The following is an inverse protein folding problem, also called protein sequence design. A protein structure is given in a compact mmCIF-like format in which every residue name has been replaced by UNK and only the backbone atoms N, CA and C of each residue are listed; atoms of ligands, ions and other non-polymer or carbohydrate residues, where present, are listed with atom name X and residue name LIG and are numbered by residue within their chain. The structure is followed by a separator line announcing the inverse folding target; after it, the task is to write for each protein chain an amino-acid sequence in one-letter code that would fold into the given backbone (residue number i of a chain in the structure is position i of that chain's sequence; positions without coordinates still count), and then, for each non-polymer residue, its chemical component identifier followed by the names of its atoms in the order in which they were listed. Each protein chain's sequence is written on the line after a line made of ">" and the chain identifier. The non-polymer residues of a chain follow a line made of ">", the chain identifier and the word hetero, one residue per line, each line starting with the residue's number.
data_IF_453659700981
#
_entry.id   IF_453659700981
#
_cell.length_a   1.000
_cell.length_b   1.000
_cell.length_c   1.000
_cell.angle_alpha   90.00
_cell.angle_beta   90.00
_cell.angle_gamma   90.00
#
_symmetry.space_group_name_H-M   'P 1'
#
loop_
_entity.id
_entity.type
_entity.pdbx_description
1 polymer ?
#
# COMPACT_ATOMS: atom_id res chain seq x y z
N UNK A 1 34.58 -3.06 21.39
CA UNK A 1 33.21 -3.68 21.74
C UNK A 1 31.98 -2.43 21.37
N UNK A 2 32.53 -1.70 21.62
CA UNK A 2 31.47 -0.08 21.50
C UNK A 2 31.01 -0.09 19.34
N UNK A 3 32.36 -0.38 18.94
CA UNK A 3 31.99 -0.37 17.32
C UNK A 3 31.26 -1.37 16.57
N UNK A 4 31.46 -2.53 17.46
CA UNK A 4 30.67 -3.83 16.75
C UNK A 4 28.72 -3.66 17.43
N UNK A 5 28.97 -3.11 18.34
CA UNK A 5 27.32 -2.47 19.28
C UNK A 5 26.66 -1.60 18.10
N UNK A 6 27.43 -0.35 17.68
CA UNK A 6 26.84 0.24 16.67
C UNK A 6 26.52 -0.07 14.97
N UNK A 7 27.69 -0.95 14.85
CA UNK A 7 27.21 -1.77 13.63
C UNK A 7 26.00 -2.29 13.71
N UNK A 8 25.68 -3.59 14.98
CA UNK A 8 24.65 -4.24 14.95
C UNK A 8 23.17 -3.21 15.00
N UNK A 9 23.25 -2.08 15.72
CA UNK A 9 22.43 -1.11 15.98
C UNK A 9 22.06 -0.19 14.60
N UNK A 10 22.95 0.38 14.42
CA UNK A 10 22.56 0.78 12.89
C UNK A 10 22.44 0.08 11.70
N UNK A 11 22.41 -1.50 11.43
CA UNK A 11 21.84 -2.68 10.79
C UNK A 11 20.47 -3.20 11.32
N UNK A 12 20.08 -3.10 12.38
CA UNK A 12 18.68 -3.30 13.06
C UNK A 12 17.57 -2.19 12.88
N UNK A 13 18.12 -0.95 12.55
CA UNK A 13 17.54 0.06 12.20
C UNK A 13 17.15 0.03 10.40
N UNK A 14 18.16 -0.13 9.86
CA UNK A 14 18.12 -0.28 8.56
C UNK A 14 17.47 -1.67 8.22
N UNK A 15 17.07 -2.45 8.97
CA UNK A 15 16.00 -3.54 8.75
C UNK A 15 14.58 -3.38 9.09
N UNK A 16 14.64 -2.71 10.25
CA UNK A 16 13.18 -1.79 10.52
C UNK A 16 12.39 -1.01 9.65
N UNK A 17 13.82 0.05 9.00
CA UNK A 17 12.96 0.88 7.66
C UNK A 17 12.79 0.20 6.82
N UNK A 18 13.36 -0.93 6.24
CA UNK A 18 13.51 -1.55 5.20
C UNK A 18 11.67 -2.47 5.15
N UNK A 19 11.67 -2.75 6.49
CA UNK A 19 10.31 -3.72 6.51
C UNK A 19 8.89 -2.60 6.43
N UNK A 20 9.32 -1.76 6.77
CA UNK A 20 8.36 -0.53 6.77
C UNK A 20 8.09 -0.16 5.60
N UNK A 21 9.09 0.15 4.69
CA UNK A 21 8.86 0.38 3.21
C UNK A 21 9.03 -0.83 1.73
N UNK A 22 8.80 -1.74 2.51
CA UNK A 22 8.53 -2.90 1.79
C UNK A 22 6.82 -3.47 2.26
N UNK A 23 6.23 -3.36 3.29
CA UNK A 23 4.94 -3.56 3.78
C UNK A 23 4.48 -2.87 4.83
N UNK A 24 4.73 -1.34 4.95
CA UNK A 24 4.04 -0.58 4.98
C UNK A 24 2.55 -0.21 3.89
N UNK A 25 1.77 0.12 4.97
CA UNK A 25 0.43 0.46 3.92
C UNK A 25 0.36 1.97 3.07
N UNK A 26 0.06 1.94 1.73
CA UNK A 26 0.21 2.87 1.22
C UNK A 26 -0.13 4.27 1.75
N UNK A 27 0.81 5.13 1.03
CA UNK A 27 0.76 6.22 1.88
C UNK A 27 -0.64 6.75 0.88
N UNK A 28 -1.47 7.15 1.54
CA UNK A 28 -2.89 7.98 0.45
C UNK A 28 -3.35 9.48 1.58
N UNK A 29 -3.69 10.36 1.03
CA UNK A 29 -3.53 11.84 1.19
C UNK A 29 -4.78 11.59 2.71
N UNK A 30 -4.74 12.36 3.47
CA UNK A 30 -5.82 12.13 5.11
C UNK A 30 -7.26 12.12 4.36
N UNK A 31 -8.03 11.07 4.65
CA UNK A 31 -9.55 11.01 4.41
C UNK A 31 -9.57 10.46 2.89
N UNK A 32 -8.73 10.09 2.32
CA UNK A 32 -8.94 9.19 1.03
C UNK A 32 -8.29 8.01 1.45
N UNK A 33 -9.54 6.80 0.95
CA UNK A 33 -9.32 5.31 1.52
C UNK A 33 -8.25 4.70 0.80
N UNK A 34 -7.48 4.05 1.92
CA UNK A 34 -6.35 3.38 0.48
C UNK A 34 -5.68 2.49 -0.27
N UNK A 35 -5.27 2.85 -1.38
CA UNK A 35 -5.07 2.03 -2.63
C UNK A 35 -4.95 0.74 -2.43
N UNK A 36 -5.83 0.18 -3.27
CA UNK A 36 -5.93 -1.13 -2.73
C UNK A 36 -5.89 -1.97 -4.34
N UNK A 37 -4.30 -3.22 -4.29
CA UNK A 37 -4.15 -3.85 -5.17
C UNK A 37 -5.28 -4.48 -5.79
N UNK A 38 -5.66 -4.64 -6.89
CA UNK A 38 -6.69 -5.36 -7.81
C UNK A 38 -6.48 -6.68 -7.76
N UNK A 39 -6.53 -7.78 -8.23
CA UNK A 39 -6.88 -9.16 -7.86
C UNK A 39 -7.71 -9.98 -8.24
N UNK A 40 -7.76 -11.27 -8.61
CA UNK A 40 -8.71 -12.00 -8.68
C UNK A 40 -10.21 -12.23 -7.74
N UNK A 41 -9.43 -12.14 -6.62
CA UNK A 41 -10.26 -12.31 -4.99
C UNK A 41 -10.83 -11.22 -4.68
N UNK A 42 -10.68 -10.15 -5.34
CA UNK A 42 -11.31 -8.52 -4.59
C UNK A 42 -12.23 -8.45 -6.41
N UNK A 43 -11.75 -8.37 -7.66
CA UNK A 43 -12.28 -8.31 -8.58
C UNK A 43 -14.15 -8.23 -8.23
N UNK A 44 -14.19 -8.81 -8.28
CA UNK A 44 -15.90 -9.20 -8.42
C UNK A 44 -16.86 -8.03 -7.11
N UNK A 45 -16.12 -8.16 -5.98
CA UNK A 45 -16.75 -6.74 -5.28
C UNK A 45 -16.59 -5.29 -5.88
N UNK A 46 -15.44 -5.06 -6.62
CA UNK A 46 -14.96 -3.83 -7.02
C UNK A 46 -15.80 -3.81 -8.41
N UNK A 47 -15.95 -4.49 -9.20
CA UNK A 47 -17.21 -4.84 -10.37
C UNK A 47 -18.58 -4.82 -9.84
N UNK A 48 -18.88 -5.54 -8.66
CA UNK A 48 -20.39 -4.99 -8.08
C UNK A 48 -20.63 -3.83 -7.67
N UNK A 49 -19.58 -3.13 -6.49
CA UNK A 49 -19.41 -1.51 -6.59
C UNK A 49 -19.52 -0.59 -7.43
N UNK A 50 -18.47 -1.08 -8.54
CA UNK A 50 -18.89 0.02 -9.51
C UNK A 50 -20.47 -0.08 -10.62
N UNK A 51 -20.31 -1.18 -10.78
CA UNK A 51 -21.97 -1.53 -11.58
C UNK A 51 -23.23 -0.89 -10.81
N UNK A 52 -22.69 -0.54 -9.30
CA UNK A 52 -24.22 -0.72 -8.31
C UNK A 52 -24.94 0.62 -9.01
N UNK A 53 -24.67 1.71 -9.36
CA UNK A 53 -25.22 3.16 -9.68
C UNK A 53 -25.08 3.15 -11.00
N UNK A 54 -26.01 3.11 -12.23
CA UNK A 54 -25.72 3.65 -13.46
C UNK A 54 -25.98 4.86 -13.93
N UNK A 55 -26.43 5.37 -13.12
CA UNK A 55 -26.78 7.24 -12.78
C UNK A 55 -25.88 8.60 -13.07
N UNK A 56 -24.48 7.87 -12.35
CA UNK A 56 -23.52 8.44 -11.41
C UNK A 56 -22.49 8.62 -12.35
N UNK A 57 -21.93 9.15 -12.68
CA UNK A 57 -20.32 8.97 -13.51
C UNK A 57 -19.53 8.80 -12.16
N UNK A 58 -18.39 7.56 -12.99
CA UNK A 58 -17.65 7.07 -12.38
C UNK A 58 -16.41 7.04 -12.96
N UNK A 59 -15.33 7.05 -11.92
CA UNK A 59 -13.94 7.39 -12.33
C UNK A 59 -13.18 6.23 -11.95
N UNK A 60 -12.24 5.27 -12.49
CA UNK A 60 -11.90 4.15 -11.91
C UNK A 60 -10.19 4.93 -12.73
N UNK A 61 -9.21 5.31 -11.15
CA UNK A 61 -7.80 5.07 -11.61
C UNK A 61 -6.97 3.67 -10.91
N UNK A 62 -6.48 3.60 -12.39
CA UNK A 62 -4.96 2.44 -12.39
C UNK A 62 -4.06 2.86 -11.87
N UNK A 63 -3.05 2.51 -11.04
CA UNK A 63 -1.84 2.89 -10.87
C UNK A 63 -0.97 1.59 -11.17
N UNK A 64 -0.33 1.66 -12.19
CA UNK A 64 0.90 0.54 -12.78
C UNK A 64 1.90 1.00 -12.08
N UNK A 65 2.21 -0.13 -10.90
CA UNK A 65 3.79 -0.21 -10.14
C UNK A 65 5.29 -0.09 -11.14
N UNK A 66 5.70 1.45 -10.73
CA UNK A 66 6.64 1.59 -11.18
C UNK A 66 8.00 1.24 -10.25
#
# INVERSE_FOLDING_TARGET
>A
MKKRAALLAATAILLLLAAVYLWGPSSVPPGQEPLVTLSSANFGEFENAFDRDAEVPRLVLLFSPT
#
